data_IF_305291509462
#
_entry.id   IF_305291509462
#
_cell.length_a   1.000
_cell.length_b   1.000
_cell.length_c   1.000
_cell.angle_alpha   90.00
_cell.angle_beta   90.00
_cell.angle_gamma   90.00
#
_symmetry.space_group_name_H-M   'P 1'
#
loop_
_entity.id
_entity.type
_entity.pdbx_description
1 polymer ?
#
# COMPACT_ATOMS: atom_id res chain seq x y z
N UNK A 1 -21.62 24.59 32.03
CA UNK A 1 -21.51 23.07 32.19
C UNK A 1 -20.80 22.74 31.40
N UNK A 2 -19.39 22.12 31.62
CA UNK A 2 -18.76 21.25 30.66
C UNK A 2 -19.37 19.72 30.73
N UNK A 3 -19.90 19.61 29.53
CA UNK A 3 -20.33 17.92 29.10
C UNK A 3 -18.87 17.22 29.13
N UNK A 4 -18.81 16.51 30.41
CA UNK A 4 -17.52 15.60 30.07
C UNK A 4 -17.70 14.31 28.56
N UNK A 5 -16.67 14.50 28.09
CA UNK A 5 -16.58 13.47 26.95
C UNK A 5 -16.25 12.74 27.17
N UNK A 6 -17.14 11.22 27.64
CA UNK A 6 -16.97 10.34 27.50
C UNK A 6 -15.67 9.62 27.02
N UNK A 7 -14.85 9.45 27.82
CA UNK A 7 -13.11 8.72 27.10
C UNK A 7 -14.17 7.12 26.94
N UNK A 8 -14.61 7.17 25.47
CA UNK A 8 -14.49 5.60 24.94
C UNK A 8 -13.81 4.65 25.57
N UNK A 9 -13.97 4.14 26.44
CA UNK A 9 -12.92 3.24 26.99
C UNK A 9 -12.65 2.10 25.71
N UNK A 10 -11.40 1.80 25.08
CA UNK A 10 -10.91 0.86 24.56
C UNK A 10 -11.72 -0.59 24.37
N UNK A 11 -11.94 -1.35 23.40
CA UNK A 11 -13.03 -2.49 23.22
C UNK A 11 -12.04 -3.48 24.14
N UNK A 12 -12.66 -4.35 24.90
CA UNK A 12 -12.24 -5.29 25.59
C UNK A 12 -12.10 -6.29 24.58
N UNK A 13 -11.22 -7.79 24.85
CA UNK A 13 -10.93 -8.77 24.08
C UNK A 13 -11.99 -9.19 24.23
N UNK A 14 -12.54 -9.75 24.87
CA UNK A 14 -13.97 -10.56 24.81
C UNK A 14 -15.05 -9.70 23.97
N UNK A 15 -14.74 -8.40 23.80
CA UNK A 15 -15.58 -7.74 22.47
C UNK A 15 -15.06 -8.45 21.16
N UNK A 16 -13.79 -8.24 21.36
CA UNK A 16 -13.14 -8.36 19.69
C UNK A 16 -13.33 -9.27 19.22
N UNK A 17 -13.01 -10.55 20.24
CA UNK A 17 -13.60 -11.79 19.93
C UNK A 17 -15.05 -12.41 19.41
N UNK A 18 -15.96 -11.80 20.28
CA UNK A 18 -17.04 -11.80 19.79
C UNK A 18 -17.59 -11.32 18.55
N UNK A 19 -17.27 -9.91 18.12
CA UNK A 19 -17.20 -9.33 16.83
C UNK A 19 -16.81 -10.16 15.93
N UNK A 20 -15.82 -11.20 15.68
CA UNK A 20 -15.68 -12.08 14.96
C UNK A 20 -16.57 -12.60 13.95
N UNK A 21 -17.78 -12.97 15.08
CA UNK A 21 -19.13 -13.69 14.13
C UNK A 21 -19.21 -12.61 13.30
N UNK A 22 -19.29 -11.49 13.15
CA UNK A 22 -19.50 -10.63 12.29
C UNK A 22 -19.20 -11.08 11.06
N UNK A 23 -19.59 -11.22 9.71
CA UNK A 23 -19.01 -11.26 8.50
C UNK A 23 -17.93 -10.16 8.51
N UNK A 24 -18.05 -8.77 8.50
CA UNK A 24 -17.84 -7.69 8.07
C UNK A 24 -16.27 -7.79 8.72
N UNK A 25 -16.17 -7.88 10.26
CA UNK A 25 -15.02 -8.16 11.07
C UNK A 25 -14.35 -9.47 10.64
N UNK A 26 -14.98 -10.86 9.96
CA UNK A 26 -14.12 -11.93 9.61
C UNK A 26 -13.53 -11.37 8.67
N UNK A 27 -13.76 -11.05 7.63
CA UNK A 27 -12.88 -10.31 6.38
C UNK A 27 -12.01 -9.69 6.87
N UNK A 28 -12.30 -8.45 7.93
CA UNK A 28 -10.93 -7.84 8.21
C UNK A 28 -10.20 -8.20 8.68
N UNK A 29 -10.47 -9.49 9.24
CA UNK A 29 -9.03 -10.36 9.97
C UNK A 29 -8.75 -10.52 8.68
N UNK A 30 -9.05 -11.41 7.60
CA UNK A 30 -8.32 -11.98 6.53
C UNK A 30 -7.86 -10.61 5.74
N UNK A 31 -8.33 -10.00 5.27
CA UNK A 31 -7.56 -8.66 4.78
C UNK A 31 -6.26 -7.72 5.53
N UNK A 32 -6.67 -7.89 6.81
CA UNK A 32 -5.43 -7.88 7.78
C UNK A 32 -4.21 -8.33 7.50
N UNK A 33 -4.42 -9.63 7.57
CA UNK A 33 -3.55 -10.84 7.47
C UNK A 33 -3.19 -10.58 5.73
N UNK A 34 -3.87 -10.34 4.48
CA UNK A 34 -2.97 -10.10 3.72
C UNK A 34 -2.43 -8.64 3.17
N UNK A 35 -2.90 -7.69 3.99
CA UNK A 35 -2.00 -6.33 4.47
C UNK A 35 -0.39 -6.84 5.21
N UNK A 36 -0.51 -7.40 6.08
CA UNK A 36 0.69 -8.03 6.82
C UNK A 36 1.67 -8.97 5.52
N UNK A 37 1.10 -9.98 4.85
CA UNK A 37 1.86 -11.09 4.70
C UNK A 37 2.75 -10.55 3.41
N UNK A 38 2.43 -9.84 2.40
CA UNK A 38 3.09 -8.97 1.16
C UNK A 38 4.54 -8.37 1.81
N UNK A 39 4.45 -7.74 2.43
CA UNK A 39 5.60 -6.84 2.96
C UNK A 39 6.61 -7.53 4.02
N UNK A 40 5.93 -8.62 4.51
CA UNK A 40 6.64 -9.40 5.79
C UNK A 40 7.85 -10.78 4.36
N UNK A 41 7.27 -10.91 3.39
CA UNK A 41 8.22 -11.50 2.29
C UNK A 41 8.80 -10.85 1.58
N UNK A 42 8.78 -9.46 1.38
CA UNK A 42 9.45 -8.57 0.15
C UNK A 42 10.50 -8.07 0.87
N UNK A 43 10.27 -7.76 1.82
CA UNK A 43 11.07 -6.78 2.67
C UNK A 43 11.70 -7.88 3.84
N UNK A 44 11.61 -9.09 4.27
CA UNK A 44 12.00 -9.39 5.28
C UNK A 44 12.86 -10.91 4.44
N UNK A 45 12.13 -12.18 4.45
CA UNK A 45 12.26 -13.11 4.21
C UNK A 45 12.75 -12.99 2.59
N UNK A 46 12.57 -12.27 1.68
CA UNK A 46 12.99 -12.02 0.63
C UNK A 46 14.61 -12.45 0.26
N UNK A 47 15.15 -11.63 1.49
CA UNK A 47 16.73 -10.85 1.76
C UNK A 47 17.05 -12.44 2.43
N UNK A 48 16.43 -13.13 3.06
CA UNK A 48 17.38 -14.44 3.47
C UNK A 48 17.25 -15.66 1.97
N UNK A 49 16.27 -15.77 1.56
CA UNK A 49 16.36 -16.43 -0.03
C UNK A 49 17.77 -16.07 -0.94
N UNK A 50 17.75 -14.23 -1.17
CA UNK A 50 18.59 -14.39 -2.06
C UNK A 50 19.64 -14.15 -1.31
N UNK A 51 20.09 -13.86 0.16
CA UNK A 51 21.13 -14.41 0.97
C UNK A 51 21.84 -15.89 0.65
N UNK A 52 21.32 -17.10 0.83
CA UNK A 52 21.21 -18.19 0.89
C UNK A 52 21.60 -18.79 -0.88
N UNK A 53 20.76 -18.04 -1.76
CA UNK A 53 21.15 -17.89 -3.45
C UNK A 53 22.32 -17.43 -3.08
N UNK A 54 23.32 -16.82 -2.40
CA UNK A 54 24.94 -16.34 -2.69
C UNK A 54 24.37 -15.49 -3.60
N UNK A 55 23.36 -14.32 -4.12
CA UNK A 55 23.21 -13.17 -4.59
C UNK A 55 24.05 -11.99 -3.62
N UNK A 56 24.91 -11.26 -4.37
CA UNK A 56 26.11 -10.19 -3.88
C UNK A 56 24.64 -9.26 -3.45
N UNK A 57 25.51 -8.30 -2.34
CA UNK A 57 25.10 -7.62 -1.32
C UNK A 57 24.52 -6.25 -1.99
N UNK A 58 25.17 -5.91 -3.09
CA UNK A 58 25.04 -4.83 -3.88
C UNK A 58 23.85 -4.83 -4.85
N UNK A 59 23.43 -6.07 -5.17
CA UNK A 59 22.44 -6.77 -6.29
C UNK A 59 21.31 -7.06 -4.94
N UNK A 60 21.37 -6.99 -4.40
CA UNK A 60 20.30 -7.02 -2.97
C UNK A 60 20.02 -5.59 -2.81
N UNK A 61 20.60 -5.24 -2.64
CA UNK A 61 20.65 -3.61 -2.88
C UNK A 61 19.08 -2.85 -3.76
N UNK A 62 19.17 -3.74 -4.52
CA UNK A 62 18.05 -3.22 -5.78
C UNK A 62 16.89 -3.43 -5.35
N UNK A 63 16.44 -4.48 -4.31
CA UNK A 63 15.08 -5.02 -3.49
C UNK A 63 14.93 -3.84 -2.48
N UNK A 64 15.61 -3.48 -2.06
CA UNK A 64 15.06 -1.55 -1.23
C UNK A 64 13.73 -0.80 -1.87
N UNK A 65 14.50 -0.85 -3.31
CA UNK A 65 13.70 -0.17 -4.00
C UNK A 65 11.93 -0.62 -3.79
N UNK A 66 11.69 -1.88 -3.78
CA UNK A 66 10.66 -2.49 -4.00
C UNK A 66 9.84 -1.75 -2.62
N UNK A 67 10.48 -1.06 -1.42
CA UNK A 67 9.73 -0.30 -0.19
C UNK A 67 9.29 0.29 -0.43
N UNK A 68 9.63 1.63 -1.98
CA UNK A 68 9.34 2.73 -2.38
C UNK A 68 7.69 2.72 -2.60
N UNK A 69 7.43 1.47 -3.05
CA UNK A 69 5.96 1.38 -3.49
C UNK A 69 4.96 1.64 -2.03
N UNK A 70 5.19 1.28 -1.20
CA UNK A 70 4.63 1.28 0.51
C UNK A 70 4.51 2.95 0.92
N UNK A 71 6.05 3.28 0.26
CA UNK A 71 6.03 4.40 1.22
C UNK A 71 5.25 5.88 0.47
N UNK A 72 5.26 5.08 -1.07
CA UNK A 72 4.61 6.30 -1.94
C UNK A 72 2.97 5.90 -2.35
N UNK A 73 2.83 5.03 -1.65
CA UNK A 73 1.45 4.60 -2.04
C UNK A 73 0.00 5.63 -1.77
N UNK A 74 0.20 6.65 -1.17
CA UNK A 74 -0.56 7.57 -1.46
C UNK A 74 -0.64 8.73 -2.32
N UNK A 75 0.15 8.62 -3.63
CA UNK A 75 -0.12 9.12 -4.66
C UNK A 75 -0.93 8.48 -5.88
N UNK A 76 -1.29 7.22 -5.73
CA UNK A 76 -2.30 6.95 -6.46
C UNK A 76 -3.66 7.02 -5.59
N UNK A 77 -3.50 7.03 -4.38
CA UNK A 77 -4.51 6.45 -2.84
C UNK A 77 -5.95 7.24 -4.00
N UNK A 78 -6.25 8.37 -4.63
CA UNK A 78 -6.82 9.42 -4.88
C UNK A 78 -7.22 8.61 -6.49
N UNK A 79 -6.46 7.39 -7.06
CA UNK A 79 -7.33 7.32 -8.48
C UNK A 79 -8.02 6.28 -7.97
N UNK A 80 -7.72 5.52 -6.60
CA UNK A 80 -8.60 4.00 -6.72
C UNK A 80 -10.14 4.39 -6.06
N UNK A 81 -10.21 6.07 -5.62
CA UNK A 81 -11.40 6.89 -5.47
C UNK A 81 -12.06 6.94 -6.77
N UNK A 82 -12.09 7.52 -7.69
CA UNK A 82 -11.95 7.84 -9.00
C UNK A 82 -12.56 6.72 -10.48
N UNK A 83 -11.71 6.29 -10.16
CA UNK A 83 -11.64 5.12 -11.20
C UNK A 83 -12.16 3.77 -11.09
N UNK A 84 -12.86 3.46 -11.91
CA UNK A 84 -13.37 1.82 -11.11
C UNK A 84 -12.80 1.11 -13.02
N UNK A 85 -12.27 -0.08 -12.41
CA UNK A 85 -12.01 -1.26 -13.40
C UNK A 85 -12.62 -1.70 -14.01
N UNK A 86 -12.46 -1.19 -15.41
CA UNK A 86 -13.48 -1.81 -16.70
C UNK A 86 -13.71 -3.37 -16.22
N UNK A 87 -15.30 -3.66 -16.49
CA UNK A 87 -15.33 -5.22 -16.36
C UNK A 87 -16.11 -5.60 -14.65
N UNK A 88 -15.24 -5.17 -13.99
CA UNK A 88 -15.52 -5.41 -12.25
C UNK A 88 -15.72 -4.74 -11.53
N UNK A 89 -16.38 -3.27 -11.82
CA UNK A 89 -17.12 -2.48 -10.91
C UNK A 89 -18.39 -2.95 -10.37
N UNK A 90 -19.07 -4.20 -11.31
CA UNK A 90 -20.11 -4.64 -10.39
C UNK A 90 -19.50 -5.29 -9.12
N UNK A 91 -18.38 -5.15 -8.86
CA UNK A 91 -17.83 -5.96 -7.59
C UNK A 91 -17.92 -5.02 -6.39
N UNK A 92 -18.04 -4.41 -6.68
CA UNK A 92 -18.36 -2.95 -5.78
C UNK A 92 -16.71 -2.09 -5.81
N UNK A 93 -17.19 -1.01 -5.37
CA UNK A 93 -15.59 -0.02 -5.56
C UNK A 93 -15.17 -0.03 -4.69
N UNK A 94 -14.63 -1.02 -3.83
CA UNK A 94 -13.70 -1.25 -2.88
C UNK A 94 -13.07 -2.51 -3.44
N UNK A 95 -14.05 -3.39 -3.50
CA UNK A 95 -13.44 -5.18 -4.01
C UNK A 95 -13.23 -5.18 -5.17
N UNK A 96 -13.35 -4.49 -6.37
CA UNK A 96 -12.74 -4.61 -7.62
C UNK A 96 -11.40 -4.00 -7.65
N UNK A 97 -10.56 -3.43 -6.46
CA UNK A 97 -9.34 -3.13 -6.35
C UNK A 97 -8.94 -4.26 -5.43
N UNK A 98 -9.50 -4.52 -4.26
CA UNK A 98 -8.79 -5.37 -3.34
C UNK A 98 -8.50 -6.61 -4.12
N UNK A 99 -9.70 -7.33 -4.36
CA UNK A 99 -9.40 -8.90 -4.64
C UNK A 99 -8.73 -9.00 -6.10
N UNK A 100 -8.24 -8.19 -6.57
CA UNK A 100 -7.19 -8.41 -8.02
C UNK A 100 -6.07 -8.20 -7.74
N UNK A 101 -5.70 -6.98 -7.19
CA UNK A 101 -4.34 -6.91 -6.21
C UNK A 101 -3.94 -7.85 -5.53
N UNK A 102 -4.75 -9.06 -4.13
CA UNK A 102 -4.64 -10.31 -3.88
C UNK A 102 -4.19 -10.98 -4.82
N UNK A 103 -5.07 -11.27 -5.82
CA UNK A 103 -4.41 -12.43 -6.89
C UNK A 103 -3.43 -11.98 -7.76
N UNK A 104 -2.87 -10.79 -7.73
CA UNK A 104 -1.73 -9.97 -8.21
C UNK A 104 -0.22 -10.47 -7.28
N UNK A 105 -0.57 -10.25 -6.27
CA UNK A 105 0.24 -10.38 -4.72
C UNK A 105 0.59 -12.17 -5.26
N UNK A 106 -0.50 -12.82 -4.97
CA UNK A 106 -0.44 -14.31 -4.80
C UNK A 106 0.32 -14.74 -6.34
N UNK A 107 -0.02 -14.33 -7.34
CA UNK A 107 0.56 -14.64 -8.30
C UNK A 107 1.93 -14.85 -8.78
N UNK A 108 2.50 -13.34 -8.71
CA UNK A 108 3.64 -13.40 -8.40
C UNK A 108 4.89 -13.85 -7.69
N UNK A 109 3.93 -13.98 -6.04
CA UNK A 109 4.65 -14.91 -5.45
C UNK A 109 4.80 -16.67 -5.74
N UNK A 110 3.48 -17.47 -6.18
CA UNK A 110 3.56 -18.49 -6.94
C UNK A 110 4.69 -18.22 -8.08
N UNK A 111 4.74 -17.90 -9.12
CA UNK A 111 5.50 -17.40 -10.30
C UNK A 111 7.29 -17.23 -9.93
N UNK A 112 7.63 -16.42 -8.83
CA UNK A 112 8.82 -16.28 -8.07
C UNK A 112 9.16 -17.60 -7.72
N UNK A 113 8.54 -18.96 -6.94
CA UNK A 113 8.50 -19.70 -6.65
C UNK A 113 9.33 -20.53 -8.15
N UNK A 114 8.81 -20.56 -9.08
CA UNK A 114 9.38 -21.38 -9.97
C UNK A 114 11.19 -21.04 -10.68
N UNK A 115 11.26 -19.58 -9.98
CA UNK A 115 12.42 -18.94 -10.81
C UNK A 115 13.66 -19.31 -9.57
N UNK A 116 15.04 -19.44 -10.41
CA UNK A 116 16.07 -19.07 -9.30
C UNK A 116 16.58 -17.76 -9.55
N UNK A 117 16.58 -17.41 -8.06
CA UNK A 117 16.93 -15.91 -8.22
C UNK A 117 18.70 -15.55 -8.51
N UNK A 118 19.45 -16.81 -8.71
CA UNK A 118 20.51 -16.19 -8.94
C UNK A 118 20.73 -15.95 -10.77
N UNK A 119 20.01 -17.16 -11.78
CA UNK A 119 19.77 -17.00 -13.11
C UNK A 119 18.52 -15.99 -13.20
N UNK A 120 17.86 -15.74 -12.96
CA UNK A 120 16.34 -15.58 -13.35
C UNK A 120 16.37 -14.18 -12.71
N UNK A 121 17.07 -13.40 -11.73
CA UNK A 121 17.18 -12.09 -11.00
C UNK A 121 16.55 -11.00 -11.79
N UNK A 122 16.43 -10.47 -12.63
CA UNK A 122 15.91 -9.81 -13.49
C UNK A 122 14.29 -9.65 -13.56
N UNK A 123 13.69 -11.26 -14.03
CA UNK A 123 12.37 -11.38 -13.54
C UNK A 123 11.99 -11.49 -12.67
N UNK A 124 12.64 -12.23 -11.07
CA UNK A 124 13.05 -11.83 -9.71
C UNK A 124 12.78 -10.72 -8.93
N UNK A 125 12.91 -9.75 -9.39
CA UNK A 125 12.89 -8.63 -9.03
C UNK A 125 11.86 -7.93 -9.62
N UNK A 126 11.94 -7.85 -10.67
CA UNK A 126 10.20 -7.76 -11.96
C UNK A 126 8.87 -7.84 -11.06
N UNK A 127 8.96 -9.02 -10.39
CA UNK A 127 7.80 -10.17 -10.00
C UNK A 127 7.72 -9.19 -8.54
N UNK A 128 9.17 -9.13 -7.76
CA UNK A 128 8.87 -8.15 -6.21
C UNK A 128 8.37 -7.11 -6.66
N UNK A 129 8.48 -6.28 -7.50
CA UNK A 129 8.13 -5.25 -8.20
C UNK A 129 6.62 -4.84 -7.91
N UNK A 130 6.14 -5.82 -9.00
CA UNK A 130 4.98 -6.12 -9.45
C UNK A 130 4.06 -6.16 -8.15
N UNK A 131 4.52 -7.33 -7.36
CA UNK A 131 3.91 -7.75 -6.01
C UNK A 131 3.65 -6.62 -5.21
N UNK A 132 4.64 -6.01 -4.94
CA UNK A 132 4.66 -5.06 -3.42
C UNK A 132 3.98 -3.78 -4.24
N UNK A 133 3.83 -3.33 -5.59
CA UNK A 133 2.87 -1.83 -5.82
C UNK A 133 1.61 -2.25 -6.09
N UNK A 134 0.92 -4.02 -6.03
CA UNK A 134 0.20 -4.67 -6.07
C UNK A 134 -0.49 -4.37 -4.81
N UNK A 135 0.44 -5.06 -3.22
CA UNK A 135 0.14 -4.86 -2.08
C UNK A 135 -0.18 -3.63 -1.75
N UNK A 136 0.78 -2.54 -2.14
CA UNK A 136 0.78 -1.54 -1.00
C UNK A 136 -0.76 -0.72 -2.12
N UNK A 137 -1.22 -1.17 -3.35
CA UNK A 137 -2.19 -1.08 -3.98
C UNK A 137 -3.32 -1.73 -3.25
N UNK A 138 -3.45 -2.87 -2.73
CA UNK A 138 -4.62 -3.03 -1.95
C UNK A 138 -4.59 -2.86 -0.71
N UNK A 139 -3.19 -2.44 0.34
CA UNK A 139 -3.65 -1.53 1.44
C UNK A 139 -4.31 -0.34 1.50
N UNK A 140 -4.31 0.44 0.70
CA UNK A 140 -5.41 1.60 0.44
C UNK A 140 -6.61 1.23 0.11
N UNK A 141 -6.81 0.43 -0.81
CA UNK A 141 -8.39 -0.46 -0.78
C UNK A 141 -9.08 -1.09 0.44
N UNK A 142 -8.17 -1.88 1.39
CA UNK A 142 -8.48 -2.51 2.76
C UNK A 142 -9.26 -1.54 3.60
N UNK A 143 -8.03 -0.38 3.66
CA UNK A 143 -8.26 0.65 4.79
C UNK A 143 -9.62 1.41 4.34
N UNK A 144 -9.61 1.61 2.88
CA UNK A 144 -10.86 2.80 3.03
C UNK A 144 -12.20 1.28 2.69
N UNK A 145 -12.06 -0.10 2.28
CA UNK A 145 -13.12 -0.64 2.77
C UNK A 145 -13.36 -0.30 4.30
N UNK A 146 -12.22 -0.95 5.29
CA UNK A 146 -12.79 -0.86 6.22
C UNK A 146 -13.22 0.27 6.88
N UNK A 147 -13.71 1.46 6.39
CA UNK A 147 -14.02 2.93 6.55
C UNK A 147 -15.40 2.41 6.22
N UNK A 148 -15.73 2.25 4.77
CA UNK A 148 -16.80 2.15 4.53
C UNK A 148 -17.95 1.02 5.03
N UNK A 149 -17.55 -0.42 5.27
CA UNK A 149 -18.28 -1.34 5.90
C UNK A 149 -18.19 -1.01 7.48
N UNK A 150 -18.00 0.00 8.38
CA UNK A 150 -17.91 0.02 9.83
C UNK A 150 -19.11 0.82 9.89
N UNK A 151 -19.93 -0.28 10.95
CA UNK A 151 -21.36 0.17 11.62
C UNK A 151 -21.52 0.47 13.22
N UNK A 152 -22.82 0.24 13.88
CA UNK A 152 -22.62 0.15 15.42
C UNK A 152 -22.16 -1.34 16.27
N UNK A 153 -22.31 -2.41 15.26
CA UNK A 153 -21.59 -3.72 15.46
C UNK A 153 -20.39 -3.48 15.66
N UNK A 154 -20.07 -3.36 13.90
CA UNK A 154 -18.83 -3.43 13.84
C UNK A 154 -17.81 -1.96 14.00
N UNK A 155 -17.60 -1.39 14.82
CA UNK A 155 -16.90 0.07 14.99
C UNK A 155 -15.95 -0.09 14.50
N UNK A 156 -14.99 1.24 13.48
CA UNK A 156 -13.81 1.47 13.32
C UNK A 156 -12.83 1.02 14.08
N UNK A 157 -13.27 1.15 15.25
CA UNK A 157 -11.98 0.71 16.61
C UNK A 157 -12.34 -0.81 16.41
N UNK A 158 -13.32 -1.62 16.46
CA UNK A 158 -13.07 -2.64 16.67
C UNK A 158 -12.17 -3.24 15.07
N UNK A 159 -12.45 -3.04 13.97
CA UNK A 159 -11.96 -3.46 12.90
C UNK A 159 -10.51 -3.02 12.70
N UNK A 160 -9.89 -1.64 13.30
CA UNK A 160 -9.24 -1.25 13.10
C UNK A 160 -8.13 -2.06 14.28
N UNK A 161 -8.29 -2.92 15.17
CA UNK A 161 -8.19 -3.85 15.94
C UNK A 161 -7.80 -5.02 15.45
N UNK A 162 -8.82 -5.70 14.83
CA UNK A 162 -8.84 -6.77 14.17
C UNK A 162 -7.97 -6.78 12.79
N UNK A 163 -8.13 -5.41 12.39
CA UNK A 163 -6.82 -5.37 11.41
C UNK A 163 -5.07 -5.57 11.73
N UNK A 164 -5.04 -5.03 12.57
CA UNK A 164 -3.46 -5.21 13.38
C UNK A 164 -3.37 -6.06 13.78
N UNK A 165 -3.95 -7.23 14.77
CA UNK A 165 -4.36 -8.77 15.07
C UNK A 165 -3.84 -9.20 13.36
N UNK A 166 -4.69 -9.21 12.68
CA UNK A 166 -3.91 -9.94 11.11
C UNK A 166 -2.90 -10.02 10.53
N UNK A 167 -3.05 -8.41 10.72
CA UNK A 167 -1.11 -8.11 10.16
C UNK A 167 -0.18 -8.73 11.05
N UNK A 168 -0.41 -8.58 12.26
CA UNK A 168 0.62 -9.35 13.23
C UNK A 168 0.83 -10.76 12.90
N UNK A 169 -0.45 -11.29 12.28
CA UNK A 169 -0.29 -12.99 12.71
C UNK A 169 0.63 -13.47 10.98
N UNK A 170 -0.07 -12.05 10.40
CA UNK A 170 0.81 -12.48 8.96
C UNK A 170 2.40 -11.59 9.08
N UNK A 171 2.69 -11.33 9.67
CA UNK A 171 4.11 -10.85 9.55
C UNK A 171 4.50 -11.49 10.31
N UNK A 172 4.24 -12.62 11.04
CA UNK A 172 5.13 -13.53 12.14
C UNK A 172 4.95 -15.27 10.95
N UNK A 173 4.02 -15.14 10.65
CA UNK A 173 3.60 -16.20 9.46
C UNK A 173 4.72 -15.88 8.04
N UNK A 174 4.76 -15.05 7.28
CA UNK A 174 5.66 -14.41 6.47
C UNK A 174 7.32 -14.67 7.30
N UNK A 175 7.38 -13.77 8.64
CA UNK A 175 8.45 -13.89 8.51
C UNK A 175 9.34 -14.92 9.59
N UNK A 176 8.91 -15.23 10.59
CA UNK A 176 9.48 -16.49 11.66
C UNK A 176 9.14 -17.92 11.28
N UNK A 177 7.48 -17.78 10.85
CA UNK A 177 7.33 -19.38 9.99
C UNK A 177 7.58 -19.84 8.79
N UNK A 178 7.35 -18.31 7.97
CA UNK A 178 8.18 -18.64 6.36
C UNK A 178 9.69 -19.57 6.59
N UNK A 179 10.43 -18.58 7.91
CA UNK A 179 12.21 -19.18 7.86
C UNK A 179 12.01 -20.46 8.11
N UNK A 180 11.17 -20.93 8.74
CA UNK A 180 11.32 -22.15 9.40
C UNK A 180 11.01 -23.36 8.17
N UNK A 181 9.75 -23.16 7.88
CA UNK A 181 9.26 -23.68 6.64
C UNK A 181 10.35 -23.79 5.77
N UNK A 182 10.70 -22.83 5.18
CA UNK A 182 11.85 -22.37 3.80
C UNK A 182 13.44 -23.67 4.44
N UNK A 183 14.10 -23.53 5.66
CA UNK A 183 14.72 -24.40 6.51
C UNK A 183 14.32 -25.75 5.78
N UNK A 184 13.02 -26.41 6.20
CA UNK A 184 12.24 -27.50 5.98
C UNK A 184 11.56 -27.74 4.51
N UNK A 185 11.69 -27.51 4.23
CA UNK A 185 11.05 -27.71 2.72
C UNK A 185 11.42 -26.80 0.97
N UNK A 186 12.97 -25.75 1.84
CA UNK A 186 13.09 -24.90 0.86
C UNK A 186 12.14 -23.83 0.47
N UNK A 187 12.88 -23.04 -0.02
CA UNK A 187 12.31 -21.46 -0.13
C UNK A 187 11.38 -21.40 -1.46
N UNK A 188 11.05 -22.40 -2.80
CA UNK A 188 10.39 -22.59 -3.73
C UNK A 188 8.92 -23.10 -2.82
N UNK A 189 9.25 -23.75 -2.16
CA UNK A 189 7.78 -24.85 -1.95
C UNK A 189 7.32 -23.59 -0.87
N UNK A 190 8.02 -23.13 -0.43
CA UNK A 190 7.15 -21.80 0.88
C UNK A 190 6.87 -20.58 0.20
N UNK A 191 7.37 -20.15 -0.86
CA UNK A 191 6.79 -19.17 -1.95
C UNK A 191 5.30 -19.48 -2.36
N UNK A 192 5.18 -20.67 -2.55
CA UNK A 192 4.34 -21.35 -3.10
C UNK A 192 3.00 -21.47 -1.89
N UNK A 193 3.07 -22.10 -0.73
CA UNK A 193 2.16 -22.41 0.07
C UNK A 193 1.83 -20.14 0.47
N UNK A 194 2.71 -19.42 0.46
CA UNK A 194 2.46 -17.75 0.83
C UNK A 194 1.59 -17.48 -0.17
N UNK A 195 2.20 -17.66 -1.38
CA UNK A 195 1.17 -17.45 -2.79
C UNK A 195 -0.07 -18.20 -2.80
N UNK A 196 -0.19 -19.74 -2.36
CA UNK A 196 -1.58 -19.95 -2.49
C UNK A 196 -2.35 -19.43 -1.57
N UNK A 197 -2.33 -19.08 -0.01
CA UNK A 197 -2.51 -18.57 0.89
C UNK A 197 -2.80 -16.82 0.32
N UNK A 198 -2.54 -16.18 -0.35
CA UNK A 198 -3.01 -14.64 -0.67
C UNK A 198 -4.04 -15.17 -2.27
N UNK A 199 -3.58 -16.10 -2.89
CA UNK A 199 -4.57 -16.41 -3.94
C UNK A 199 -5.77 -16.88 -3.14
N UNK A 200 -6.06 -17.48 -2.40
CA UNK A 200 -7.31 -17.90 -1.56
C UNK A 200 -7.91 -16.84 -0.49
N UNK A 201 -7.35 -16.05 -0.02
CA UNK A 201 -7.92 -14.78 0.63
C UNK A 201 -8.20 -13.82 -0.57
N UNK A 202 -7.62 -13.73 -1.87
CA UNK A 202 -7.78 -12.69 -2.91
C UNK A 202 -9.55 -13.58 -3.47
N UNK A 203 -9.75 -14.76 -3.44
CA UNK A 203 -11.24 -15.50 -3.99
C UNK A 203 -12.22 -15.28 -2.90
N UNK A 204 -11.57 -15.25 -1.70
CA UNK A 204 -12.54 -15.20 -0.57
C UNK A 204 -12.98 -13.60 -0.52
N UNK A 205 -12.37 -12.99 -0.62
CA UNK A 205 -12.14 -11.14 -1.07
C UNK A 205 -13.30 -11.25 -1.90
N UNK A 206 -13.99 -12.05 -2.66
CA UNK A 206 -14.81 -11.56 -3.75
C UNK A 206 -15.85 -11.09 -3.02
N UNK A 207 -16.16 -12.66 -1.76
CA UNK A 207 -17.43 -12.94 -1.22
C UNK A 207 -17.39 -11.67 -0.20
N UNK A 208 -16.72 -11.00 -0.08
CA UNK A 208 -16.80 -9.63 1.64
C UNK A 208 -18.11 -9.14 1.34
N UNK A 209 -18.44 -8.76 1.95
CA UNK A 209 -20.04 -7.66 2.66
C UNK A 209 -19.63 -6.30 1.68
N UNK A 210 -19.93 -5.94 1.05
CA UNK A 210 -20.36 -4.35 0.49
C UNK A 210 -20.46 -3.67 1.29
N UNK A 211 -19.76 -2.42 1.41
CA UNK A 211 -20.32 -1.35 2.20
C UNK A 211 -21.68 -1.19 1.75
N UNK A 212 -22.41 -1.06 2.98
CA UNK A 212 -24.04 -0.17 2.34
C UNK A 212 -23.43 1.07 2.57
N UNK A 213 -23.93 1.81 1.14
CA UNK A 213 -24.01 3.19 0.74
C UNK A 213 -24.74 3.14 1.82
N UNK A 214 -25.07 3.49 3.30
CA UNK A 214 -26.09 4.23 3.43
C UNK A 214 -26.34 6.13 2.98
N UNK A 215 -27.21 6.44 2.77
CA UNK A 215 -27.75 7.25 2.54
C UNK A 215 -26.86 8.98 3.33
N UNK A 216 -26.96 7.80 5.00
CA UNK A 216 -26.14 9.10 5.56
C UNK A 216 -24.57 9.26 5.64
N UNK A 217 -24.03 8.71 4.58
CA UNK A 217 -22.24 8.22 4.83
C UNK A 217 -22.34 9.01 3.46
N UNK A 218 -23.54 9.08 2.06
CA UNK A 218 -22.90 9.94 1.02
C UNK A 218 -23.60 11.81 1.38
N UNK A 219 -23.80 11.89 2.46
CA UNK A 219 -24.50 12.69 3.14
C UNK A 219 -23.27 13.28 3.87
N UNK A 220 -22.88 12.94 4.62
CA UNK A 220 -21.86 13.20 5.51
C UNK A 220 -20.72 13.60 4.74
N UNK A 221 -20.09 12.51 3.83
CA UNK A 221 -19.43 13.02 2.70
C UNK A 221 -19.74 14.05 1.82
N UNK A 222 -20.19 14.12 1.40
CA UNK A 222 -21.03 15.67 1.08
C UNK A 222 -20.82 16.71 1.60
N UNK A 223 -21.77 17.08 2.91
CA UNK A 223 -21.30 17.84 3.59
C UNK A 223 -20.00 18.47 4.28
N UNK A 224 -18.93 17.06 4.10
CA UNK A 224 -17.66 16.94 4.78
C UNK A 224 -17.00 17.69 3.29
N UNK A 225 -17.38 17.52 2.34
CA UNK A 225 -16.94 18.25 0.75
C UNK A 225 -17.15 19.32 0.89
N UNK A 226 -18.57 20.02 1.13
CA UNK A 226 -18.92 21.20 0.47
C UNK A 226 -18.02 22.35 1.68
N UNK A 227 -18.15 21.55 3.23
CA UNK A 227 -17.43 22.62 4.44
C UNK A 227 -15.52 22.97 3.86
N UNK A 228 -14.94 21.60 3.27
CA UNK A 228 -13.89 21.41 2.64
C UNK A 228 -13.63 22.27 1.74
N UNK A 229 -14.81 22.29 0.45
CA UNK A 229 -14.68 23.33 -0.48
C UNK A 229 -15.09 24.82 -0.20
N UNK A 230 -15.80 24.98 0.73
CA UNK A 230 -15.94 26.38 1.18
C UNK A 230 -14.74 27.16 2.36
N UNK A 231 -14.30 25.65 2.71
CA UNK A 231 -12.59 26.21 3.01
C UNK A 231 -11.35 26.58 2.27
N UNK A 232 -11.72 25.81 1.03
CA UNK A 232 -10.59 26.04 -0.24
C UNK A 232 -11.37 27.59 -0.80
N UNK A 233 -12.66 27.78 -0.89
CA UNK A 233 -13.51 28.82 -1.68
C UNK A 233 -12.79 29.94 -0.84
N UNK A 234 -12.64 29.96 0.27
CA UNK A 234 -11.94 30.93 1.40
C UNK A 234 -10.83 31.35 0.93
N UNK A 235 -10.19 30.67 0.34
CA UNK A 235 -9.01 31.18 -0.34
C UNK A 235 -8.76 30.82 -1.83
N UNK A 236 -9.13 32.21 -2.85
CA UNK A 236 -8.92 31.85 -4.34
C UNK A 236 -7.76 31.19 -5.13
N UNK A 237 -7.62 29.91 -4.38
CA UNK A 237 -6.39 29.29 -5.45
C UNK A 237 -6.65 29.49 -6.95
N UNK A 238 -6.74 30.14 -7.89
CA UNK A 238 -7.15 30.05 -9.21
C UNK A 238 -6.83 28.66 -9.72
N UNK A 239 -7.87 28.42 -10.58
CA UNK A 239 -8.14 26.81 -11.12
C UNK A 239 -6.75 26.79 -11.90
N UNK A 240 -6.04 27.71 -12.72
CA UNK A 240 -4.23 27.70 -13.44
C UNK A 240 -3.33 27.48 -12.47
N UNK A 241 -3.69 28.16 -11.31
CA UNK A 241 -2.14 27.71 -10.17
C UNK A 241 -2.38 26.36 -9.74
N UNK A 242 -3.29 25.77 -9.36
CA UNK A 242 -3.74 24.37 -8.79
C UNK A 242 -3.23 23.38 -9.86
N UNK A 243 -3.95 23.64 -11.19
CA UNK A 243 -2.97 22.81 -12.10
C UNK A 243 -1.95 23.01 -12.75
N UNK A 244 -1.14 24.11 -12.93
CA UNK A 244 -0.06 24.19 -13.01
C UNK A 244 1.01 23.17 -11.56
N UNK A 245 0.73 23.53 -10.70
CA UNK A 245 1.08 22.94 -9.31
C UNK A 245 1.12 21.46 -9.49
N UNK A 246 0.12 20.66 -10.19
CA UNK A 246 -0.43 19.67 -10.27
C UNK A 246 0.81 18.94 -11.74
N UNK A 247 0.58 19.47 -12.16
CA UNK A 247 1.84 19.79 -13.50
C UNK A 247 2.75 19.37 -13.07
N UNK A 248 3.76 20.04 -12.16
CA UNK A 248 5.04 20.71 -11.47
C UNK A 248 5.33 19.23 -10.50
N UNK A 249 4.24 19.12 -9.82
CA UNK A 249 4.54 17.44 -8.49
C UNK A 249 4.31 16.06 -10.05
N UNK A 250 3.35 16.63 -10.83
CA UNK A 250 3.86 15.30 -11.70
C UNK A 250 4.97 14.90 -12.69
N UNK A 251 5.66 16.13 -13.03
CA UNK A 251 7.01 16.31 -13.79
C UNK A 251 8.18 15.74 -13.07
N UNK A 252 8.21 16.10 -11.83
CA UNK A 252 8.93 15.90 -10.62
C UNK A 252 8.49 14.11 -10.17
N UNK A 253 7.77 13.89 -10.27
CA UNK A 253 7.35 12.22 -9.81
C UNK A 253 7.71 11.62 -11.27
N UNK A 254 7.10 11.71 -12.67
CA UNK A 254 7.62 11.31 -13.55
C UNK A 254 8.98 11.08 -14.16
N UNK A 255 9.75 12.20 -13.36
CA UNK A 255 11.50 11.97 -14.02
C UNK A 255 11.65 11.05 -12.34
N UNK A 256 11.38 10.49 -11.30
CA UNK A 256 11.88 9.66 -10.14
C UNK A 256 11.61 8.52 -10.66
N UNK A 257 10.65 8.21 -11.41
CA UNK A 257 9.75 7.20 -11.70
C UNK A 257 10.36 6.47 -12.82
N UNK A 258 10.87 7.16 -14.08
CA UNK A 258 11.68 6.93 -15.38
C UNK A 258 12.82 6.85 -14.49
N UNK A 259 13.77 7.41 -13.35
CA UNK A 259 15.06 7.31 -13.53
C UNK A 259 15.36 6.01 -12.65
N UNK A 260 13.96 5.76 -11.54
CA UNK A 260 14.12 4.13 -11.01
C UNK A 260 13.77 3.17 -12.33
N UNK A 261 13.26 3.40 -12.95
CA UNK A 261 12.91 2.27 -14.24
C UNK A 261 14.14 2.20 -15.24
N UNK A 262 14.31 3.30 -15.40
CA UNK A 262 16.12 2.94 -16.31
C UNK A 262 17.03 2.51 -15.29
N UNK A 263 17.37 2.91 -14.29
CA UNK A 263 18.33 1.67 -13.36
C UNK A 263 18.05 0.08 -13.44
N UNK A 264 16.56 0.30 -13.30
CA UNK A 264 16.63 -1.59 -12.92
C UNK A 264 16.45 -2.10 -14.29
N UNK A 265 15.76 -1.47 -15.14
CA UNK A 265 16.44 -2.10 -16.76
C UNK A 265 17.47 -1.95 -17.10
N UNK A 266 18.71 -1.08 -16.88
CA UNK A 266 19.96 -1.27 -17.23
C UNK A 266 20.58 -2.60 -16.10
N UNK A 267 20.17 -2.52 -14.77
CA UNK A 267 20.74 -3.32 -14.02
C UNK A 267 19.95 -4.96 -14.52
N UNK A 268 18.93 -5.09 -15.01
CA UNK A 268 18.72 -6.24 -15.59
C UNK A 268 19.43 -6.87 -17.13
N UNK A 269 19.70 -5.78 -17.62
CA UNK A 269 20.00 -6.20 -19.39
C UNK A 269 21.00 -6.07 -19.45
N UNK A 270 21.92 -5.54 -18.44
CA UNK A 270 23.57 -5.20 -18.55
C UNK A 270 24.61 -6.60 -18.56
N UNK A 271 25.30 -6.32 -19.05
CA UNK A 271 26.66 -7.66 -19.12
C UNK A 271 26.77 -7.52 -17.43
N UNK A 272 27.20 -8.08 -17.00
CA UNK A 272 27.80 -7.98 -15.14
C UNK A 272 29.40 -7.12 -15.05
N UNK A 273 29.92 -7.15 -16.15
CA UNK A 273 31.12 -5.17 -16.16
C UNK A 273 29.81 -4.36 -16.51
N UNK A 274 28.96 -4.37 -17.18
CA UNK A 274 28.40 -3.16 -17.43
C UNK A 274 27.39 -2.40 -16.16
N UNK A 275 26.81 -3.68 -15.61
CA UNK A 275 25.87 -3.15 -14.28
C UNK A 275 26.18 -1.68 -13.69
N UNK A 276 25.02 -1.06 -13.66
CA UNK A 276 24.85 0.43 -12.49
C UNK A 276 25.66 0.10 -11.43
N UNK A 277 26.22 1.18 -10.62
CA UNK A 277 26.74 0.50 -9.75
C UNK A 277 25.25 1.11 -8.91
N UNK A 278 25.01 0.03 -7.43
CA UNK A 278 23.81 0.24 -7.02
C UNK A 278 23.87 1.14 -5.40
N UNK A 279 25.05 1.34 -5.05
CA UNK A 279 26.01 2.17 -3.90
C UNK A 279 25.97 3.55 -4.60
N UNK A 280 26.32 3.66 -5.71
CA UNK A 280 26.51 5.09 -6.38
C UNK A 280 25.20 5.78 -6.76
N UNK A 281 24.60 4.90 -7.19
CA UNK A 281 22.61 5.31 -7.53
C UNK A 281 22.05 5.48 -6.44
N UNK A 282 22.27 4.73 -5.05
CA UNK A 282 21.28 5.08 -4.20
C UNK A 282 22.08 6.64 -3.71
N UNK A 283 23.09 6.41 -3.35
CA UNK A 283 23.60 7.62 -2.53
C UNK A 283 23.48 9.10 -3.75
N UNK A 284 23.76 9.05 -4.36
CA UNK A 284 23.57 10.26 -5.56
C UNK A 284 21.99 10.35 -5.81
N UNK A 285 20.96 9.40 -6.35
CA UNK A 285 19.61 10.01 -7.08
C UNK A 285 18.68 9.43 -6.20
N UNK A 286 18.94 8.29 -4.46
CA UNK A 286 17.89 8.54 -3.77
C UNK A 286 17.82 9.97 -3.02
N UNK A 287 18.72 10.40 -2.39
CA UNK A 287 17.87 11.95 -2.11
C UNK A 287 17.90 12.68 -2.86
N UNK A 288 18.09 13.01 -3.85
CA UNK A 288 17.40 13.87 -5.00
C UNK A 288 16.07 13.10 -5.08
N UNK A 289 16.13 11.99 -5.34
CA UNK A 289 14.31 11.28 -5.46
C UNK A 289 13.59 11.78 -4.17
N UNK A 290 13.76 11.21 -2.99
CA UNK A 290 13.55 12.17 -2.02
C UNK A 290 12.74 13.66 -1.94
N UNK A 291 14.13 14.48 -2.34
CA UNK A 291 13.77 15.84 -2.36
C UNK A 291 12.91 15.92 -3.76
N UNK A 292 12.76 15.31 -4.48
CA UNK A 292 11.88 15.76 -5.56
C UNK A 292 10.47 14.99 -5.49
N UNK A 293 9.93 14.18 -4.93
CA UNK A 293 8.74 13.77 -4.60
C UNK A 293 7.96 14.01 -3.34
N UNK A 294 9.00 14.13 -2.00
CA UNK A 294 8.56 14.26 -0.73
C UNK A 294 8.56 16.26 -0.28
N UNK A 295 9.81 16.42 -0.69
CA UNK A 295 9.99 17.73 -0.10
C UNK A 295 9.58 19.08 -1.29
N UNK A 296 9.89 18.91 -2.30
CA UNK A 296 9.40 19.86 -3.16
C UNK A 296 8.03 20.24 -3.09
N UNK A 297 6.85 18.29 -3.28
CA UNK A 297 5.49 18.60 -3.72
C UNK A 297 5.20 19.70 -2.30
N UNK A 298 5.63 19.37 -0.79
CA UNK A 298 4.91 19.61 0.18
C UNK A 298 5.12 21.46 -0.14
N UNK A 299 6.16 21.83 -0.54
CA UNK A 299 6.82 22.91 -0.54
C UNK A 299 5.85 23.90 -1.14
N UNK A 300 5.45 23.14 -2.53
CA UNK A 300 4.26 23.73 -3.96
C UNK A 300 3.08 23.71 -3.24
N UNK A 301 2.80 22.53 -1.99
CA UNK A 301 1.29 22.89 -1.69
C UNK A 301 1.77 23.89 -0.94
N UNK A 302 2.35 24.33 -0.02
CA UNK A 302 2.76 25.24 0.96
C UNK A 302 2.76 26.87 0.24
N UNK A 303 3.41 26.57 -0.86
CA UNK A 303 3.35 28.11 -1.56
C UNK A 303 2.27 28.48 -1.85
N UNK A 304 1.32 27.25 -2.68
CA UNK A 304 0.01 27.46 -3.20
C UNK A 304 -1.17 28.03 -2.30
N UNK A 305 -0.82 27.28 -0.62
CA UNK A 305 -1.60 27.53 0.41
C UNK A 305 -1.52 28.67 1.43
N UNK A 306 -0.74 29.32 0.55
CA UNK A 306 -0.55 30.75 1.30
C UNK A 306 -1.49 31.74 1.65
N UNK A 307 -2.10 31.88 2.16
CA UNK A 307 -2.96 32.92 2.24
C UNK A 307 -2.39 34.29 1.93
N UNK A 308 -3.42 34.87 0.90
CA UNK A 308 -3.01 36.10 0.79
C UNK A 308 -3.14 36.91 1.70
N UNK A 309 -2.26 37.62 2.08
CA UNK A 309 -2.69 38.43 3.35
C UNK A 309 -3.93 39.36 3.92
N UNK A 310 -4.61 38.67 4.64
CA UNK A 310 -5.59 39.44 5.15
C UNK A 310 -5.64 38.69 7.01
N UNK A 311 -4.94 39.15 7.41
CA UNK A 311 -5.14 38.90 9.08
C UNK A 311 -6.10 37.65 10.04
N UNK A 312 -4.92 36.43 9.58
CA UNK A 312 -5.53 35.42 10.58
C UNK A 312 -4.52 34.55 10.32
N UNK A 313 -3.34 34.69 11.23
CA UNK A 313 -2.72 32.82 11.37
C UNK A 313 -3.42 31.76 11.52
N UNK A 314 -3.76 30.79 10.53
CA UNK A 314 -4.21 29.43 10.71
C UNK A 314 -3.02 28.52 10.00
N UNK A 315 -2.09 28.09 11.45
CA UNK A 315 -0.83 27.14 10.90
C UNK A 315 -1.97 25.87 10.88
N UNK A 316 -2.72 24.93 10.44
CA UNK A 316 -2.91 23.47 9.64
C UNK A 316 -2.25 22.68 9.84
#
# INVERSE_FOLDING_TARGET
MAEAVAEKSKPGWRTVIRSLRNPKSGFMALFGFAQGLPPALFLGTLYAWLSEAEVDLETMGVFSLVGLAYAFQFLWSPLLDKVDIPGLSKLGKRKQWIAPMQLVVGAALLVMSFLDPKSALGWFSLLAAIGAFASATQDIAINAWRIDVADEEATLDILSTITQMGFRLAALVGGAFGLIIAERIGWPQTYVIMGGIMLAIGIAGLFAPDASVSEDTDATAAANRDEVAELYNAGEVTEKVRNRALIAVGVLWGWAIITVVVFMVRSMTAAPEDRPDVTLFTTTYGPLIVVATVVLPAFIAAWIAKPKRAGRNVIV
#
